data_IF_666268680014
#
_entry.id   IF_666268680014
#
_cell.length_a   1.000
_cell.length_b   1.000
_cell.length_c   1.000
_cell.angle_alpha   90.00
_cell.angle_beta   90.00
_cell.angle_gamma   90.00
#
_symmetry.space_group_name_H-M   'P 1'
#
loop_
_entity.id
_entity.type
_entity.pdbx_description
1 polymer ?
#
# COMPACT_ATOMS: atom_id res chain seq x y z
N UNK A 1 3.06 -5.38 -11.39
CA UNK A 1 4.08 -5.43 -10.99
C UNK A 1 3.52 -6.84 -9.65
N UNK A 2 4.33 -8.21 -9.66
CA UNK A 2 3.91 -8.77 -8.67
C UNK A 2 4.31 -8.58 -7.32
N UNK A 3 3.20 -8.77 -6.20
CA UNK A 3 3.13 -8.39 -4.85
C UNK A 3 2.61 -9.38 -4.09
N UNK A 4 3.45 -9.67 -2.92
CA UNK A 4 2.90 -10.56 -1.36
C UNK A 4 2.80 -9.91 -0.81
N UNK A 5 1.98 -10.03 0.21
CA UNK A 5 1.68 -10.00 1.47
C UNK A 5 1.15 -10.83 2.51
N UNK A 6 1.42 -10.87 3.80
CA UNK A 6 1.42 -11.80 4.40
C UNK A 6 1.00 -11.19 5.94
N UNK A 7 -0.58 -11.31 6.12
CA UNK A 7 -1.27 -10.76 7.29
C UNK A 7 -0.37 -11.31 8.79
N UNK A 8 -1.12 -10.75 9.83
CA UNK A 8 -0.35 -11.06 11.30
C UNK A 8 -1.12 -12.53 11.65
N UNK A 9 -2.46 -12.79 10.96
CA UNK A 9 -3.02 -13.87 10.99
C UNK A 9 -2.48 -15.36 10.02
N UNK A 10 -1.18 -14.59 9.40
CA UNK A 10 -0.88 -16.12 8.06
C UNK A 10 -1.63 -15.69 6.71
N UNK A 11 -2.61 -15.20 7.00
CA UNK A 11 -3.18 -15.00 5.53
C UNK A 11 -1.78 -14.91 4.32
N UNK A 12 -2.38 -14.97 3.37
CA UNK A 12 -1.48 -14.50 2.11
C UNK A 12 -2.02 -13.73 1.26
N UNK A 13 -1.12 -12.63 0.63
CA UNK A 13 -2.47 -12.11 -0.42
C UNK A 13 -1.49 -11.45 -1.07
N UNK A 14 -1.65 -12.26 -2.58
CA UNK A 14 -1.15 -12.01 -3.96
C UNK A 14 -1.76 -11.11 -5.00
N UNK A 15 -1.20 -10.13 -4.96
CA UNK A 15 -1.40 -8.71 -5.97
C UNK A 15 -0.60 -8.82 -6.92
N UNK A 16 -1.63 -7.95 -7.88
CA UNK A 16 -0.47 -7.32 -9.40
C UNK A 16 -1.35 -5.92 -9.83
N UNK A 17 -0.24 -5.53 -8.82
CA UNK A 17 -0.05 -3.63 -9.50
C UNK A 17 0.10 -3.47 -10.66
N UNK A 18 -1.30 -2.59 -11.44
CA UNK A 18 -0.46 -1.85 -12.65
C UNK A 18 0.12 -0.62 -12.49
N UNK A 19 1.31 -0.87 -13.50
CA UNK A 19 2.43 0.25 -13.26
C UNK A 19 2.07 1.36 -13.75
N UNK A 20 1.78 2.51 -13.55
CA UNK A 20 2.76 4.18 -14.71
C UNK A 20 3.44 3.71 -15.28
N UNK A 21 3.08 3.82 -16.50
CA UNK A 21 4.10 3.87 -17.55
C UNK A 21 5.57 4.69 -17.48
N UNK A 22 5.46 5.75 -16.39
CA UNK A 22 6.77 6.83 -16.20
C UNK A 22 7.22 5.86 -15.17
N UNK A 23 7.15 4.87 -14.44
CA UNK A 23 7.31 4.06 -13.43
C UNK A 23 8.91 3.66 -13.64
N UNK A 24 9.75 4.60 -13.06
CA UNK A 24 11.14 3.81 -13.63
C UNK A 24 12.16 2.97 -13.43
N UNK A 25 11.29 2.43 -12.07
CA UNK A 25 11.89 1.25 -11.55
C UNK A 25 11.12 0.60 -10.60
N UNK A 26 10.12 -0.43 -11.58
CA UNK A 26 9.50 -1.60 -10.53
C UNK A 26 10.33 -2.08 -9.37
N UNK A 27 10.88 -2.34 -8.99
CA UNK A 27 11.96 -3.15 -8.25
C UNK A 27 12.29 -1.93 -7.20
N UNK A 28 12.63 -0.80 -7.38
CA UNK A 28 12.63 -0.24 -6.23
C UNK A 28 11.14 0.40 -5.62
N UNK A 29 10.32 0.57 -6.56
CA UNK A 29 8.86 0.45 -6.11
C UNK A 29 8.09 -0.57 -5.46
N UNK A 30 8.54 -1.44 -5.26
CA UNK A 30 8.37 -2.95 -4.72
C UNK A 30 8.99 -2.74 -3.20
N UNK A 31 10.16 -2.47 -3.28
CA UNK A 31 10.75 -2.44 -1.86
C UNK A 31 10.58 -1.29 -0.86
N UNK A 32 10.01 0.13 -1.88
CA UNK A 32 9.78 1.29 -1.01
C UNK A 32 8.47 0.41 -0.39
N UNK A 33 7.32 -0.25 -1.32
CA UNK A 33 6.05 -0.62 -0.72
C UNK A 33 6.65 -1.40 0.29
N UNK A 34 7.27 -2.39 0.91
CA UNK A 34 7.50 -3.50 1.91
C UNK A 34 7.96 -2.89 2.72
N UNK A 35 9.03 -1.28 2.61
CA UNK A 35 9.82 -0.51 3.47
C UNK A 35 8.45 0.21 4.57
N UNK A 36 7.84 0.69 3.31
CA UNK A 36 6.68 1.65 4.32
C UNK A 36 5.98 0.78 5.05
N UNK A 37 4.71 -0.12 4.10
CA UNK A 37 4.53 -1.32 5.19
C UNK A 37 5.18 -1.81 6.49
N UNK A 38 6.32 -2.28 6.55
CA UNK A 38 6.92 -2.32 7.63
C UNK A 38 7.65 -1.28 8.85
N UNK A 39 7.35 0.00 8.31
CA UNK A 39 7.64 1.20 9.36
C UNK A 39 6.28 1.08 9.49
N UNK A 40 5.25 1.11 9.16
CA UNK A 40 3.56 1.23 9.20
C UNK A 40 3.94 0.44 10.80
N UNK A 41 3.54 -0.98 10.39
CA UNK A 41 3.47 -1.47 11.38
C UNK A 41 4.59 -1.48 12.55
N UNK A 42 5.43 -1.00 12.12
CA UNK A 42 6.67 -0.75 13.55
C UNK A 42 5.54 0.00 14.62
N UNK A 43 5.18 1.32 13.59
CA UNK A 43 5.03 2.47 14.31
C UNK A 43 3.26 1.97 15.11
N UNK A 44 3.04 1.35 14.81
CA UNK A 44 1.38 0.69 15.24
C UNK A 44 1.49 0.46 16.43
N UNK A 45 2.91 -0.74 16.94
CA UNK A 45 2.87 -1.41 17.91
C UNK A 45 3.14 -0.85 18.73
N UNK A 46 3.69 0.83 18.94
CA UNK A 46 3.86 1.57 19.52
C UNK A 46 2.87 3.13 20.08
N UNK A 47 2.09 2.93 18.88
CA UNK A 47 0.68 4.01 19.09
C UNK A 47 -0.39 3.38 20.75
N UNK A 48 -0.69 2.39 20.62
CA UNK A 48 -1.62 1.54 21.17
C UNK A 48 -2.42 1.31 20.66
N UNK A 49 -3.58 1.18 20.84
CA UNK A 49 -5.12 0.76 20.07
C UNK A 49 -5.06 1.80 19.14
N UNK A 50 -4.98 1.60 17.97
CA UNK A 50 -4.66 2.17 16.25
C UNK A 50 -6.14 1.59 15.76
N UNK A 51 -7.38 2.40 15.26
CA UNK A 51 -8.37 1.60 14.04
C UNK A 51 -8.18 1.39 13.09
N UNK A 52 -8.52 0.29 12.26
CA UNK A 52 -8.15 0.15 10.77
C UNK A 52 -8.36 1.22 9.93
N UNK A 53 -9.78 2.11 10.38
CA UNK A 53 -10.18 3.47 9.53
C UNK A 53 -9.22 4.54 9.82
N UNK A 54 -8.31 4.94 11.09
CA UNK A 54 -7.14 6.07 11.32
C UNK A 54 -6.38 5.71 10.60
N UNK A 55 -5.48 4.17 10.46
CA UNK A 55 -4.55 3.56 10.11
C UNK A 55 -4.63 4.48 7.95
N UNK A 56 -5.89 3.95 7.57
CA UNK A 56 -6.62 4.24 6.36
C UNK A 56 -6.36 5.76 5.69
N UNK A 57 -6.78 6.51 6.68
CA UNK A 57 -6.81 8.13 6.68
C UNK A 57 -5.44 9.01 6.67
N UNK A 58 -4.48 8.01 7.97
CA UNK A 58 -2.84 8.34 7.70
C UNK A 58 -2.12 8.18 6.58
N UNK A 59 -2.67 7.25 6.17
CA UNK A 59 -1.88 6.41 4.35
C UNK A 59 -2.33 7.67 3.27
N UNK A 60 -3.50 8.02 3.72
CA UNK A 60 -4.15 8.82 2.65
C UNK A 60 -3.71 10.18 2.74
N UNK A 61 -3.46 10.26 3.97
CA UNK A 61 -2.80 11.91 4.18
C UNK A 61 -1.44 12.31 3.68
N UNK A 62 -0.76 10.92 4.36
CA UNK A 62 0.31 10.88 4.08
C UNK A 62 1.04 10.82 2.26
N UNK A 63 -0.32 10.33 1.42
CA UNK A 63 -0.36 10.21 0.47
C UNK A 63 -0.19 12.02 -0.38
N UNK A 64 -1.23 12.69 0.02
CA UNK A 64 -1.87 13.72 -0.21
C UNK A 64 -0.47 15.11 -0.18
N UNK A 65 0.19 14.95 1.30
CA UNK A 65 1.44 15.62 1.41
C UNK A 65 2.42 15.43 0.54
N UNK A 66 3.05 13.58 0.50
CA UNK A 66 3.76 13.92 -0.57
C UNK A 66 3.75 13.92 -1.85
N UNK A 67 2.60 14.41 -2.05
CA UNK A 67 2.19 14.49 -3.67
C UNK A 67 2.45 16.44 -3.60
N UNK A 68 2.32 16.83 -2.39
CA UNK A 68 2.14 18.23 -2.48
C UNK A 68 3.69 18.58 -2.44
N UNK A 69 4.51 17.87 -1.80
CA UNK A 69 6.06 18.13 -1.99
C UNK A 69 6.80 18.17 -3.15
N UNK A 70 6.22 17.84 -4.58
CA UNK A 70 6.93 17.70 -5.51
C UNK A 70 6.09 19.04 -6.25
N UNK A 71 7.21 19.67 -6.90
CA UNK A 71 7.67 20.89 -7.44
C UNK A 71 6.98 20.44 -9.04
N UNK A 72 5.83 20.96 -8.94
CA UNK A 72 4.78 20.57 -10.09
C UNK A 72 3.37 21.24 -9.67
N UNK A 73 2.35 21.32 -11.12
CA UNK A 73 1.54 22.01 -10.51
C UNK A 73 0.71 20.97 -9.29
N UNK A 74 -0.28 21.85 -8.68
CA UNK A 74 -0.79 21.10 -7.37
C UNK A 74 -1.86 20.25 -8.24
N UNK A 75 -2.67 20.70 -9.08
CA UNK A 75 -3.67 20.31 -9.60
C UNK A 75 -3.34 18.62 -10.02
N UNK A 76 -2.33 18.95 -11.11
CA UNK A 76 -1.26 17.69 -11.41
C UNK A 76 -0.64 16.33 -10.58
N UNK A 77 -0.39 17.03 -9.48
CA UNK A 77 0.00 16.30 -8.71
C UNK A 77 -0.87 15.55 -7.86
N UNK A 78 -2.00 16.38 -7.84
CA UNK A 78 -3.02 15.58 -6.87
C UNK A 78 -3.86 14.45 -7.45
N UNK A 79 -4.05 14.96 -8.92
CA UNK A 79 -4.67 14.09 -9.93
C UNK A 79 -4.32 12.70 -10.37
N UNK A 80 -2.93 12.85 -10.28
CA UNK A 80 -1.42 11.60 -10.53
C UNK A 80 -1.65 10.53 -9.09
N UNK A 81 -1.64 11.45 -8.11
CA UNK A 81 -1.92 10.60 -6.52
C UNK A 81 -3.16 9.67 -6.71
N UNK A 82 -4.09 10.68 -7.19
CA UNK A 82 -5.17 10.12 -6.99
C UNK A 82 -5.34 8.72 -8.20
N UNK A 83 -4.84 8.86 -9.21
CA UNK A 83 -5.17 7.92 -10.19
C UNK A 83 -4.08 6.64 -10.01
N UNK A 84 -3.28 7.00 -9.42
CA UNK A 84 -2.38 5.86 -8.48
C UNK A 84 -2.61 5.29 -7.54
N UNK A 85 -3.38 6.14 -6.49
CA UNK A 85 -3.99 5.29 -5.52
C UNK A 85 -5.53 4.31 -5.94
N UNK A 86 -6.24 5.62 -6.67
CA UNK A 86 -7.60 4.39 -7.31
C UNK A 86 -6.78 2.97 -7.94
N UNK A 87 -6.30 2.94 -9.02
CA UNK A 87 -5.44 1.40 -9.82
C UNK A 87 -4.89 0.59 -8.94
N UNK A 88 -4.04 1.02 -7.40
CA UNK A 88 -3.58 0.01 -6.42
C UNK A 88 -4.58 -0.36 -5.77
N UNK A 89 -5.84 0.53 -5.12
CA UNK A 89 -7.02 -0.01 -4.67
C UNK A 89 -7.54 -1.22 -5.65
N UNK A 90 -7.89 -1.09 -6.67
CA UNK A 90 -8.63 -2.08 -7.42
C UNK A 90 -7.81 -3.11 -7.74
N UNK A 91 -6.47 -3.29 -7.91
CA UNK A 91 -5.62 -4.53 -7.85
C UNK A 91 -5.77 -5.32 -6.43
N UNK A 92 -6.25 -4.14 -5.47
CA UNK A 92 -6.00 -5.41 -3.74
C UNK A 92 -7.75 -5.34 -3.79
N UNK A 93 -8.98 -5.41 -4.29
CA UNK A 93 -10.20 -5.63 -4.82
C UNK A 93 -10.21 -7.55 -5.54
N UNK A 94 -8.98 -7.17 -6.53
CA UNK A 94 -8.87 -8.36 -7.42
C UNK A 94 -7.77 -9.31 -6.84
N UNK A 95 -6.89 -8.58 -5.71
CA UNK A 95 -6.16 -10.00 -4.81
C UNK A 95 -6.56 -11.21 -4.35
N UNK A 96 -5.64 -11.76 -5.14
CA UNK A 96 -5.91 -13.54 -4.60
C UNK A 96 -5.77 -13.46 -2.81
N UNK A 97 -6.75 -14.21 -2.12
CA UNK A 97 -6.03 -14.67 -0.71
C UNK A 97 -6.26 -16.05 -0.52
N UNK A 98 -5.36 -16.45 0.06
CA UNK A 98 -5.45 -17.92 0.45
C UNK A 98 -4.85 -17.72 2.54
N UNK A 99 -5.66 -18.83 2.50
CA UNK A 99 -5.50 -18.44 4.12
C UNK A 99 -4.85 -19.69 4.55
N UNK A 100 -4.08 -20.34 5.69
CA UNK A 100 -3.67 -21.57 5.95
C UNK A 100 -4.29 -22.44 6.55
N UNK A 101 -4.34 -23.56 5.78
CA UNK A 101 -5.06 -24.70 5.76
C UNK A 101 -4.87 -25.01 7.37
N UNK A 102 -5.88 -25.05 8.45
CA UNK A 102 -5.75 -25.06 9.79
C UNK A 102 -6.04 -26.63 9.87
N UNK A 103 -4.83 -27.13 10.15
CA UNK A 103 -4.15 -28.31 10.12
C UNK A 103 -4.92 -28.81 11.35
N UNK A 104 -6.37 -30.07 11.43
CA UNK A 104 -7.30 -30.22 12.44
C UNK A 104 -5.57 -31.74 13.12
N UNK A 105 -4.99 -31.35 13.96
CA UNK A 105 -4.76 -32.35 15.17
C UNK A 105 -5.06 -32.85 16.06
#
# INVERSE_FOLDING_TARGET
MPYRATTATGDVLDFRFPLHPETGSPMRVNQLVSQLLATLDRELKLLGEVGNGDVLQAVAMTLAVRAAMIHAPREQTAQLAFELARRALEAGVEAERSSPVSGRA
#
